data_IF_842651900327
#
_entry.id   IF_842651900327
#
_cell.length_a   1.000
_cell.length_b   1.000
_cell.length_c   1.000
_cell.angle_alpha   90.00
_cell.angle_beta   90.00
_cell.angle_gamma   90.00
#
_symmetry.space_group_name_H-M   'P 1'
#
loop_
_entity.id
_entity.type
_entity.pdbx_description
1 polymer ?
#
# COMPACT_ATOMS: atom_id res chain seq x y z
N UNK A 1 -1.67 0.79 28.91
CA UNK A 1 -2.40 0.04 27.89
C UNK A 1 -1.03 -0.39 26.85
N UNK A 2 -0.09 -1.20 26.56
CA UNK A 2 0.72 -1.08 25.87
C UNK A 2 0.29 -0.87 24.36
N UNK A 3 -0.16 -0.12 23.58
CA UNK A 3 -0.49 0.61 22.43
C UNK A 3 0.49 0.09 21.71
N UNK A 4 -0.19 -0.31 19.93
CA UNK A 4 0.43 -0.85 19.10
C UNK A 4 0.61 -1.92 19.03
N UNK A 5 -0.39 -1.84 18.07
CA UNK A 5 -0.35 -3.40 17.42
C UNK A 5 -1.21 -3.38 16.16
N UNK A 6 0.31 -3.96 14.88
CA UNK A 6 -0.10 -4.52 13.89
C UNK A 6 -0.87 -5.99 13.83
N UNK A 7 -2.46 -5.64 13.84
CA UNK A 7 -3.53 -6.88 14.14
C UNK A 7 -3.97 -7.02 12.86
N UNK A 8 -4.13 -8.50 12.92
CA UNK A 8 -4.90 -8.65 11.84
C UNK A 8 -5.86 -9.58 11.77
N UNK A 9 -7.35 -8.69 11.14
CA UNK A 9 -8.54 -9.68 11.54
C UNK A 9 -9.34 -10.30 10.04
N UNK A 10 -10.52 -10.69 10.42
CA UNK A 10 -11.26 -11.47 8.92
C UNK A 10 -12.13 -10.26 8.65
N UNK A 11 -11.73 -10.12 7.49
CA UNK A 11 -12.84 -8.54 7.06
C UNK A 11 -14.21 -8.98 7.13
N UNK A 12 -14.74 -10.01 7.08
CA UNK A 12 -16.22 -10.70 7.40
C UNK A 12 -16.62 -10.14 8.61
N UNK A 13 -15.83 -10.18 9.42
CA UNK A 13 -16.02 -10.14 11.44
C UNK A 13 -15.86 -8.46 11.67
N UNK A 14 -16.87 -7.94 10.89
CA UNK A 14 -17.04 -6.32 11.13
C UNK A 14 -17.21 -5.77 12.37
N UNK A 15 -18.15 -6.30 13.07
CA UNK A 15 -18.22 -6.36 14.74
C UNK A 15 -17.11 -6.19 15.33
N UNK A 16 -16.34 -7.68 15.22
CA UNK A 16 -14.84 -7.70 15.58
C UNK A 16 -13.95 -6.71 15.70
N UNK A 17 -14.01 -5.85 14.51
CA UNK A 17 -12.84 -4.47 14.48
C UNK A 17 -13.32 -2.99 13.87
N UNK A 18 -14.69 -3.08 13.82
CA UNK A 18 -15.08 -1.48 14.06
C UNK A 18 -15.37 -0.93 15.15
N UNK A 19 -14.89 -1.64 16.30
CA UNK A 19 -14.90 -0.45 17.82
C UNK A 19 -13.61 0.04 18.13
N UNK A 20 -12.53 0.11 17.17
CA UNK A 20 -11.21 0.26 17.40
C UNK A 20 -11.04 1.59 16.46
N UNK A 21 -10.27 2.13 17.18
CA UNK A 21 -9.95 3.31 16.76
C UNK A 21 -8.60 3.29 15.98
N UNK A 22 -8.80 2.77 14.97
CA UNK A 22 -7.40 1.97 14.12
C UNK A 22 -7.47 2.62 12.60
N UNK A 23 -5.84 2.29 12.05
CA UNK A 23 -5.71 2.36 10.72
C UNK A 23 -6.03 1.60 10.35
N UNK A 24 -7.26 0.89 8.98
CA UNK A 24 -7.25 -0.43 8.60
C UNK A 24 -6.88 -0.27 7.36
N UNK A 25 -5.97 -1.02 6.61
CA UNK A 25 -5.26 -1.77 5.57
C UNK A 25 -5.86 -2.78 5.39
N UNK A 26 -6.37 -2.53 3.87
CA UNK A 26 -6.99 -3.81 3.30
C UNK A 26 -5.83 -4.93 2.54
N UNK A 27 -5.72 -6.07 2.55
CA UNK A 27 -4.81 -6.35 2.35
C UNK A 27 -5.33 -7.77 0.81
N UNK A 28 -6.64 -7.43 0.43
CA UNK A 28 -7.38 -8.61 -0.42
C UNK A 28 -7.92 -8.04 -1.38
N UNK A 29 -8.32 -8.26 -2.73
CA UNK A 29 -9.20 -8.08 -3.91
C UNK A 29 -10.56 -8.27 -3.33
N UNK A 30 -11.05 -9.15 -2.71
CA UNK A 30 -12.15 -9.27 -2.57
C UNK A 30 -13.49 -8.48 -2.00
N UNK A 31 -12.87 -7.50 -1.86
CA UNK A 31 -13.80 -6.17 -1.10
C UNK A 31 -14.42 -6.28 -2.38
N UNK A 32 -15.96 -6.10 -2.15
CA UNK A 32 -17.23 -6.40 -2.97
C UNK A 32 -17.32 -4.30 -3.38
N UNK A 33 -17.46 -4.11 -4.22
CA UNK A 33 -17.34 -2.85 -4.72
C UNK A 33 -18.65 -2.17 -3.66
N UNK A 34 -19.92 -2.84 -3.46
CA UNK A 34 -20.91 -2.73 -2.75
C UNK A 34 -20.39 -2.23 -1.07
N UNK A 35 -19.44 -2.70 -0.77
CA UNK A 35 -19.02 -1.84 0.32
C UNK A 35 -18.27 -1.02 1.08
N UNK A 36 -17.44 -0.42 -0.35
CA UNK A 36 -16.62 0.77 -0.19
C UNK A 36 -17.39 2.04 0.35
N UNK A 37 -18.36 2.05 0.03
CA UNK A 37 -19.19 3.51 0.75
C UNK A 37 -19.74 2.91 2.08
N UNK A 38 -19.66 1.84 2.77
CA UNK A 38 -20.10 1.32 3.90
C UNK A 38 -18.76 1.44 5.12
N UNK A 39 -17.43 1.36 4.57
CA UNK A 39 -16.42 1.66 4.86
C UNK A 39 -15.40 2.91 4.77
N UNK A 40 -15.81 4.32 4.47
CA UNK A 40 -15.37 5.41 5.19
C UNK A 40 -13.79 5.72 5.28
N UNK A 41 -13.64 4.69 6.27
CA UNK A 41 -12.57 4.94 7.08
C UNK A 41 -11.31 3.98 6.85
N UNK A 42 -12.32 3.19 6.21
CA UNK A 42 -10.86 2.08 5.46
C UNK A 42 -9.83 2.64 4.40
N UNK A 43 -9.02 2.88 4.73
CA UNK A 43 -7.68 3.05 4.12
C UNK A 43 -7.19 1.93 2.92
N UNK A 44 -8.12 2.03 1.95
CA UNK A 44 -7.30 1.05 0.35
C UNK A 44 -5.95 1.47 0.27
N UNK A 45 -5.09 0.64 1.06
CA UNK A 45 -3.83 0.56 0.71
C UNK A 45 -3.78 -0.28 -0.93
N UNK A 46 -3.48 0.81 -1.73
CA UNK A 46 -3.25 0.73 -3.24
C UNK A 46 -2.39 -0.92 -3.51
N UNK A 47 -3.22 -2.03 -3.74
CA UNK A 47 -3.16 -3.49 -4.15
C UNK A 47 -2.14 -3.64 -4.28
N UNK A 48 -0.77 -3.23 -3.14
CA UNK A 48 0.43 -3.25 -2.49
C UNK A 48 0.79 -4.80 -1.93
N UNK A 49 -0.33 -4.77 -1.07
CA UNK A 49 -0.23 -6.19 -0.18
C UNK A 49 -1.57 -7.06 -0.49
N UNK A 50 -1.91 -7.01 -1.94
CA UNK A 50 -2.50 -8.14 -2.50
C UNK A 50 -1.99 -9.15 -3.22
N UNK A 51 -2.27 -10.61 -2.37
CA UNK A 51 -1.56 -11.45 -2.92
C UNK A 51 -1.51 -11.75 -4.83
N UNK A 52 -0.65 -11.92 -5.51
CA UNK A 52 -0.83 -12.37 -6.97
C UNK A 52 -1.31 -13.80 -6.75
N UNK A 53 -1.83 -13.74 -8.25
CA UNK A 53 -2.61 -15.50 -8.49
C UNK A 53 -1.31 -16.44 -8.12
N UNK A 54 0.15 -16.06 -8.40
CA UNK A 54 0.56 -17.51 -8.20
C UNK A 54 1.21 -17.45 -6.37
N UNK A 55 0.88 -16.57 -5.96
CA UNK A 55 1.31 -16.38 -4.33
C UNK A 55 -0.44 -17.15 -3.89
N UNK A 56 -1.71 -17.18 -4.36
CA UNK A 56 -2.90 -17.51 -4.36
C UNK A 56 -2.46 -19.10 -4.77
N UNK A 57 -2.28 -19.47 -5.36
CA UNK A 57 -2.11 -20.81 -6.28
C UNK A 57 -0.83 -21.92 -5.62
N UNK A 58 -0.07 -21.34 -5.05
CA UNK A 58 0.84 -22.26 -4.33
C UNK A 58 0.50 -23.26 -3.26
N UNK A 59 1.52 -24.55 -4.05
CA UNK A 59 0.95 -25.65 -3.71
C UNK A 59 1.22 -25.73 -1.88
N UNK A 60 2.08 -25.34 -1.73
CA UNK A 60 1.90 -25.39 0.27
C UNK A 60 2.53 -23.88 0.80
N UNK A 61 2.32 -24.34 2.20
CA UNK A 61 2.63 -22.95 2.74
C UNK A 61 4.07 -22.02 2.41
N UNK A 62 4.76 -23.20 2.92
CA UNK A 62 6.91 -22.68 2.29
C UNK A 62 6.48 -21.79 0.92
N UNK A 63 6.25 -21.99 -0.54
CA UNK A 63 6.35 -22.24 -1.23
C UNK A 63 5.48 -20.38 -1.52
N UNK A 64 4.57 -20.31 -0.65
CA UNK A 64 3.35 -19.61 -0.73
C UNK A 64 4.34 -18.09 0.30
N UNK A 65 4.92 -17.98 1.44
CA UNK A 65 5.53 -17.53 2.00
C UNK A 65 6.76 -16.91 0.91
N UNK A 66 7.43 -17.96 0.22
CA UNK A 66 8.74 -17.55 -0.71
C UNK A 66 8.06 -16.48 -1.72
N UNK A 67 7.19 -17.08 -2.27
CA UNK A 67 6.62 -15.88 -3.42
C UNK A 67 5.66 -15.21 -2.75
N UNK A 68 5.51 -14.91 -1.95
CA UNK A 68 4.50 -13.14 -1.23
C UNK A 68 5.34 -12.37 -0.92
N UNK A 69 6.93 -13.10 -0.46
CA UNK A 69 7.98 -12.32 0.21
C UNK A 69 8.64 -11.83 -0.74
N UNK A 70 8.45 -12.36 -2.02
CA UNK A 70 9.08 -11.51 -3.17
C UNK A 70 8.55 -10.72 -3.88
N UNK A 71 6.90 -11.66 -3.53
CA UNK A 71 6.00 -10.32 -4.58
C UNK A 71 6.63 -8.78 -4.05
N UNK A 72 6.26 -9.03 -2.17
CA UNK A 72 6.55 -7.65 -1.68
C UNK A 72 8.18 -6.62 -1.67
N UNK A 73 9.39 -7.72 -2.43
CA UNK A 73 10.77 -7.45 -2.37
C UNK A 73 10.68 -6.50 -3.35
N UNK A 74 9.80 -6.83 -4.46
CA UNK A 74 9.64 -6.60 -5.79
C UNK A 74 8.68 -4.71 -5.51
N UNK A 75 8.19 -4.79 -4.66
CA UNK A 75 7.44 -3.59 -4.90
C UNK A 75 8.06 -2.66 -3.26
N UNK A 76 9.15 -1.87 -3.56
CA UNK A 76 9.70 -0.97 -2.30
C UNK A 76 8.55 -0.39 -1.86
N UNK A 77 7.92 0.01 -2.24
CA UNK A 77 6.51 1.13 -1.39
C UNK A 77 6.03 0.01 -0.62
N UNK A 78 5.86 -1.30 -0.37
CA UNK A 78 5.41 -1.71 0.08
C UNK A 78 6.14 -1.90 1.67
N UNK A 79 7.60 -1.89 1.68
CA UNK A 79 8.61 -1.83 2.72
C UNK A 79 8.27 -0.31 3.28
N UNK A 80 7.84 0.72 2.33
CA UNK A 80 8.26 2.37 2.85
C UNK A 80 6.15 2.20 3.49
N UNK A 81 5.65 1.76 2.99
CA UNK A 81 4.68 1.95 3.79
C UNK A 81 4.04 1.34 5.16
N UNK A 82 5.08 -0.08 5.49
CA UNK A 82 5.00 -0.80 6.48
C UNK A 82 6.11 0.15 7.80
N UNK A 83 6.59 0.53 7.08
CA UNK A 83 7.89 1.22 8.45
C UNK A 83 6.61 2.70 8.27
N UNK A 84 5.80 2.96 7.54
CA UNK A 84 5.46 4.10 7.95
C UNK A 84 4.38 4.06 9.03
N UNK A 85 3.49 2.82 9.19
CA UNK A 85 2.65 2.10 9.70
C UNK A 85 3.14 1.79 11.13
N UNK A 86 4.44 1.00 10.67
CA UNK A 86 5.31 0.97 12.38
C UNK A 86 5.58 2.01 12.74
N UNK A 87 5.91 3.47 12.48
CA UNK A 87 6.53 4.34 12.80
C UNK A 87 5.22 5.03 13.81
N UNK A 88 4.13 4.96 12.99
CA UNK A 88 3.04 5.45 13.86
C UNK A 88 2.22 5.00 14.85
N UNK A 89 2.29 3.84 14.82
CA UNK A 89 2.12 2.93 16.33
C UNK A 89 3.25 3.22 17.29
N UNK A 90 4.21 3.14 16.52
CA UNK A 90 5.19 3.62 18.05
C UNK A 90 5.16 4.67 18.72
N UNK A 91 5.40 5.72 18.36
CA UNK A 91 5.17 7.62 18.10
C UNK A 91 3.57 7.88 18.48
N UNK A 92 2.82 7.63 17.32
CA UNK A 92 1.60 8.11 17.92
C UNK A 92 0.56 7.46 18.25
N UNK A 93 1.03 6.22 18.97
CA UNK A 93 0.08 4.97 19.34
C UNK A 93 -1.24 4.20 18.61
N UNK A 94 -1.34 4.38 17.18
CA UNK A 94 -1.81 3.95 16.46
C UNK A 94 -2.40 2.63 16.68
N UNK A 95 -3.21 2.09 16.22
CA UNK A 95 -3.83 0.83 15.73
C UNK A 95 -3.86 0.43 14.52
N UNK A 96 -2.93 -0.13 13.95
CA UNK A 96 -3.10 -0.87 12.47
C UNK A 96 -3.54 -2.11 12.12
N UNK A 97 -4.49 -1.89 11.58
CA UNK A 97 -5.29 -3.39 11.74
C UNK A 97 -5.16 -3.82 10.10
N UNK A 98 -4.92 -5.11 9.66
CA UNK A 98 -4.42 -5.26 8.05
C UNK A 98 -5.70 -6.44 8.03
N UNK A 99 -6.73 -6.14 7.46
CA UNK A 99 -8.13 -6.43 6.74
C UNK A 99 -7.42 -7.93 5.83
N UNK A 100 -8.16 -8.79 6.26
CA UNK A 100 -7.88 -10.11 5.34
C UNK A 100 -9.47 -10.76 5.22
N UNK A 101 -9.22 -11.83 4.26
CA UNK A 101 -9.99 -13.10 4.04
C UNK A 101 -9.70 -14.14 4.23
N UNK A 102 -8.31 -14.22 5.01
CA UNK A 102 -7.93 -15.54 5.43
C UNK A 102 -8.58 -15.56 7.03
N UNK A 103 -9.29 -16.15 7.22
CA UNK A 103 -9.80 -16.98 8.29
C UNK A 103 -9.09 -17.29 9.08
N UNK A 104 -7.91 -17.82 9.29
CA UNK A 104 -6.50 -18.36 10.20
C UNK A 104 -5.71 -17.43 9.76
N UNK A 105 -4.95 -16.84 11.07
CA UNK A 105 -3.50 -16.21 10.91
C UNK A 105 -2.58 -17.12 10.75
N UNK A 106 -3.04 -18.36 11.41
CA UNK A 106 -1.21 -19.25 11.35
C UNK A 106 -1.50 -19.61 10.02
N UNK A 107 -1.82 -19.55 8.81
CA UNK A 107 -1.92 -19.94 7.77
C UNK A 107 -2.02 -18.96 6.65
N UNK A 108 -1.52 -19.24 5.31
CA UNK A 108 -1.66 -18.10 4.40
C UNK A 108 -1.08 -17.01 4.34
N UNK A 109 -1.02 -15.72 3.51
CA UNK A 109 -0.09 -14.61 3.00
C UNK A 109 -0.21 -13.78 3.90
N UNK A 110 -0.77 -13.55 4.83
CA UNK A 110 -1.09 -12.81 6.16
C UNK A 110 -0.14 -13.26 6.81
N UNK A 111 0.14 -14.51 6.99
CA UNK A 111 0.97 -14.90 7.97
C UNK A 111 2.59 -14.48 7.35
N UNK A 112 2.85 -14.57 6.08
CA UNK A 112 3.77 -14.25 5.36
C UNK A 112 4.03 -12.66 5.50
N UNK A 113 2.98 -11.91 5.71
CA UNK A 113 3.31 -10.91 5.63
C UNK A 113 3.63 -10.55 7.37
N UNK A 114 3.00 -10.99 8.07
CA UNK A 114 3.94 -10.73 10.18
C UNK A 114 5.21 -11.41 9.42
N UNK A 115 5.72 -12.26 9.08
CA UNK A 115 6.54 -12.65 9.23
C UNK A 115 7.91 -11.98 8.39
N UNK A 116 7.39 -10.89 7.01
CA UNK A 116 8.32 -10.13 6.27
C UNK A 116 8.28 -8.84 7.39
N UNK A 117 7.16 -8.71 8.05
CA UNK A 117 6.90 -7.41 9.07
C UNK A 117 8.39 -7.83 10.18
N UNK A 118 8.17 -8.69 10.74
CA UNK A 118 8.72 -9.26 12.02
C UNK A 118 10.41 -9.33 11.22
N UNK A 119 11.10 -10.06 10.60
CA UNK A 119 12.19 -10.01 9.95
C UNK A 119 12.71 -8.13 8.94
N UNK A 120 12.10 -8.02 8.57
CA UNK A 120 12.24 -6.44 7.95
C UNK A 120 12.57 -5.48 8.98
N UNK A 121 11.16 -5.83 9.96
CA UNK A 121 11.05 -3.95 10.82
C UNK A 121 11.46 -4.31 12.64
N UNK A 122 11.47 -5.89 12.17
CA UNK A 122 11.36 -6.13 14.01
C UNK A 122 10.12 -5.62 14.93
N UNK A 123 9.10 -5.74 14.15
CA UNK A 123 8.19 -5.16 14.86
C UNK A 123 7.51 -6.44 14.51
N UNK A 124 6.36 -7.04 15.20
CA UNK A 124 5.49 -8.18 15.53
C UNK A 124 3.84 -7.65 15.21
N UNK A 125 3.37 -8.64 14.17
CA UNK A 125 2.19 -8.60 14.10
C UNK A 125 1.21 -9.27 15.46
N UNK A 126 0.00 -9.53 15.10
CA UNK A 126 -0.42 -10.42 16.15
C UNK A 126 -2.23 -10.73 15.73
N UNK A 127 -2.96 -11.78 15.92
CA UNK A 127 -4.13 -12.23 15.48
C UNK A 127 -4.63 -11.53 16.41
N UNK A 128 -6.00 -10.42 16.09
CA UNK A 128 -6.35 -9.55 16.26
C UNK A 128 -7.50 -10.38 17.81
N UNK A 129 -7.76 -11.35 17.36
CA UNK A 129 -9.12 -12.14 18.23
C UNK A 129 -8.19 -12.82 19.42
N UNK A 130 -7.12 -13.39 18.88
CA UNK A 130 -5.98 -13.77 20.42
C UNK A 130 -5.98 -12.84 20.69
N UNK A 131 -5.28 -11.61 20.59
CA UNK A 131 -4.36 -10.55 21.27
C UNK A 131 -5.69 -10.02 22.34
N UNK A 132 -7.39 -9.84 21.55
CA UNK A 132 -7.87 -9.20 22.92
C UNK A 132 -9.02 -10.36 23.97
N UNK A 133 -8.43 -11.56 23.47
CA UNK A 133 -8.61 -12.47 24.23
C UNK A 133 -7.73 -12.70 25.42
N UNK A 134 -6.46 -12.32 25.58
CA UNK A 134 -5.15 -12.42 26.10
C UNK A 134 -4.32 -13.57 25.98
N UNK A 135 -4.56 -13.96 24.98
CA UNK A 135 -4.07 -15.58 23.99
C UNK A 135 -2.84 -15.38 23.54
N UNK A 136 -2.61 -14.69 22.93
CA UNK A 136 -1.72 -14.40 22.19
C UNK A 136 -0.36 -13.73 23.35
N UNK A 137 0.18 -14.51 23.06
CA UNK A 137 1.98 -14.26 23.46
C UNK A 137 2.40 -12.74 23.30
N UNK A 138 2.51 -11.77 23.69
CA UNK A 138 3.47 -10.49 23.35
C UNK A 138 4.72 -10.88 22.89
N UNK A 139 5.15 -11.01 21.55
CA UNK A 139 6.44 -10.73 21.69
C UNK A 139 7.33 -9.55 22.35
N UNK A 140 8.40 -9.73 22.91
CA UNK A 140 8.96 -8.37 23.11
C UNK A 140 9.75 -8.18 22.18
N UNK A 141 9.69 -7.04 21.89
CA UNK A 141 10.61 -6.56 20.99
C UNK A 141 11.26 -5.03 21.51
N UNK A 142 12.26 -4.44 20.77
CA UNK A 142 12.68 -3.42 21.95
C UNK A 142 12.10 -2.18 20.18
N UNK A 143 11.81 -1.44 21.26
CA UNK A 143 11.70 0.19 20.03
C UNK A 143 12.73 0.84 19.71
N UNK A 144 13.69 1.10 20.40
CA UNK A 144 15.22 1.61 19.82
C UNK A 144 15.41 1.11 18.94
N UNK A 145 15.55 -0.28 18.80
CA UNK A 145 16.41 -1.24 17.57
C UNK A 145 15.03 -0.99 16.25
N UNK A 146 13.48 -0.77 16.75
CA UNK A 146 12.50 -0.86 15.50
C UNK A 146 12.74 0.59 15.26
N UNK A 147 12.89 1.50 15.65
CA UNK A 147 12.84 2.74 14.97
C UNK A 147 14.34 2.99 14.15
N UNK A 148 15.25 2.51 15.10
CA UNK A 148 16.67 2.56 14.10
C UNK A 148 16.90 2.19 13.25
N UNK A 149 15.51 1.06 12.87
CA UNK A 149 15.40 0.52 11.22
C UNK A 149 14.52 1.34 10.23
N UNK A 150 13.48 2.07 10.79
CA UNK A 150 12.24 2.37 10.43
C UNK A 150 12.49 4.02 10.11
N UNK A 151 13.50 4.57 10.78
CA UNK A 151 13.52 6.07 10.63
C UNK A 151 14.38 6.68 9.24
N UNK A 152 14.85 5.69 9.06
CA UNK A 152 16.10 5.95 7.79
C UNK A 152 15.17 5.42 6.46
N UNK A 153 14.13 4.65 6.45
CA UNK A 153 13.48 4.29 5.35
C UNK A 153 12.47 5.52 5.23
N UNK A 154 11.60 5.93 5.97
CA UNK A 154 11.11 6.74 6.33
C UNK A 154 11.53 8.37 6.13
N UNK A 155 12.58 8.52 6.20
CA UNK A 155 13.67 9.87 5.77
C UNK A 155 13.80 9.51 4.13
N UNK A 156 14.39 8.38 3.97
CA UNK A 156 14.51 8.34 2.52
C UNK A 156 13.43 8.30 1.56
N UNK A 157 11.95 7.92 1.99
CA UNK A 157 10.97 8.17 1.10
C UNK A 157 10.66 9.36 1.35
N UNK A 158 10.49 10.14 2.15
CA UNK A 158 10.35 11.77 2.26
C UNK A 158 10.70 12.50 1.26
N UNK A 159 11.75 12.07 0.98
CA UNK A 159 13.06 12.51 0.33
C UNK A 159 12.88 12.65 -1.47
N UNK A 160 12.41 11.06 -1.74
CA UNK A 160 11.67 10.79 -3.08
C UNK A 160 10.71 11.48 -3.35
N UNK A 161 9.87 11.29 -2.62
CA UNK A 161 8.44 12.25 -2.57
C UNK A 161 8.76 13.60 -2.51
N UNK A 162 9.27 14.14 -1.94
CA UNK A 162 9.83 15.45 -2.38
C UNK A 162 10.30 15.89 -3.36
N UNK A 163 11.36 15.09 -3.92
CA UNK A 163 11.94 15.01 -5.08
C UNK A 163 11.05 14.65 -5.95
N UNK A 164 9.95 13.98 -6.23
CA UNK A 164 9.62 14.13 -7.17
C UNK A 164 7.85 14.89 -7.14
N UNK A 165 8.19 15.51 -6.25
CA UNK A 165 6.47 16.59 -6.38
C UNK A 165 7.48 18.16 -6.89
N UNK A 166 8.46 18.04 -6.14
CA UNK A 166 9.71 19.27 -7.40
C UNK A 166 9.40 18.97 -8.85
N UNK A 167 10.10 17.93 -9.26
CA UNK A 167 10.28 17.56 -10.74
C UNK A 167 9.09 16.98 -11.43
N UNK A 168 7.98 17.05 -10.82
CA UNK A 168 6.05 17.08 -11.36
C UNK A 168 6.27 18.84 -11.36
N UNK A 169 6.50 19.46 -10.68
CA UNK A 169 5.89 21.06 -10.87
C UNK A 169 7.15 21.41 -11.44
N UNK A 170 8.24 21.39 -11.86
CA UNK A 170 9.26 22.02 -12.72
C UNK A 170 9.33 21.46 -13.90
N UNK A 171 8.03 20.00 -14.61
CA UNK A 171 7.77 19.72 -15.74
C UNK A 171 6.77 20.36 -16.41
N UNK A 172 5.57 20.29 -15.31
CA UNK A 172 4.25 21.22 -15.70
C UNK A 172 4.63 22.32 -15.96
N UNK A 173 5.60 23.12 -15.06
CA UNK A 173 6.29 24.74 -15.57
C UNK A 173 6.28 24.74 -16.72
N UNK A 174 7.49 23.71 -17.33
CA UNK A 174 7.98 23.74 -18.75
C UNK A 174 6.85 22.78 -19.93
N UNK A 175 5.67 22.56 -19.30
CA UNK A 175 4.85 21.85 -20.95
C UNK A 175 3.54 23.23 -20.78
N UNK A 176 3.53 23.69 -19.38
CA UNK A 176 2.30 24.86 -19.81
C UNK A 176 3.06 25.94 -20.24
N UNK A 177 4.33 26.52 -19.90
CA UNK A 177 5.36 27.66 -21.30
C UNK A 177 5.76 27.48 -22.07
N UNK A 178 6.37 26.05 -22.36
CA UNK A 178 7.25 25.67 -23.75
C UNK A 178 6.69 24.97 -24.49
N UNK A 179 5.41 24.24 -24.37
CA UNK A 179 4.81 22.97 -25.10
C UNK A 179 3.21 23.20 -26.29
N UNK A 180 3.34 23.37 -27.38
CA UNK A 180 2.28 23.24 -28.10
C UNK A 180 1.44 22.15 -27.77
N UNK A 181 0.34 22.49 -27.84
CA UNK A 181 -0.64 21.14 -27.86
C UNK A 181 -0.59 20.11 -28.81
N UNK A 182 0.30 20.09 -29.94
CA UNK A 182 0.46 19.24 -31.23
C UNK A 182 2.00 18.48 -30.41
N UNK A 183 3.40 19.55 -29.62
CA UNK A 183 3.88 18.57 -29.20
C UNK A 183 3.41 18.08 -27.80
N UNK A 184 2.59 17.65 -27.27
CA UNK A 184 1.82 17.10 -26.50
C UNK A 184 1.67 15.71 -26.72
N UNK A 185 0.68 16.08 -28.00
CA UNK A 185 -0.24 15.11 -28.70
C UNK A 185 1.44 14.03 -29.45
N UNK A 186 2.01 14.45 -30.08
CA UNK A 186 3.12 13.92 -30.53
C UNK A 186 3.81 12.88 -29.39
N UNK A 187 4.19 13.48 -28.34
CA UNK A 187 5.04 12.87 -26.88
C UNK A 187 3.79 11.96 -26.52
N UNK A 188 2.68 12.32 -26.94
CA UNK A 188 1.59 10.97 -26.05
C UNK A 188 1.44 10.18 -27.08
N UNK A 189 1.44 10.11 -28.64
CA UNK A 189 1.01 8.84 -29.28
C UNK A 189 2.89 8.40 -29.54
N UNK A 190 4.13 8.90 -29.14
CA UNK A 190 5.41 8.43 -28.96
C UNK A 190 5.44 7.54 -28.21
N UNK A 191 4.67 7.53 -26.87
CA UNK A 191 4.17 6.33 -25.96
C UNK A 191 3.22 6.02 -25.64
N UNK A 192 2.41 5.49 -27.47
CA UNK A 192 1.84 4.80 -27.28
C UNK A 192 0.25 4.93 -26.93
N UNK A 193 0.01 5.95 -26.58
CA UNK A 193 -1.20 6.77 -26.13
C UNK A 193 -2.05 7.44 -27.24
N UNK A 194 -3.04 6.94 -27.45
CA UNK A 194 -3.81 7.73 -28.51
C UNK A 194 -5.01 9.10 -28.19
N UNK A 195 -4.36 9.84 -28.57
CA UNK A 195 -5.07 11.43 -28.53
C UNK A 195 -6.33 11.64 -29.59
N UNK A 196 -6.98 12.28 -29.04
CA UNK A 196 -8.34 12.27 -30.13
C UNK A 196 -8.42 14.00 -29.81
N UNK A 197 -9.59 14.46 -29.53
CA UNK A 197 -10.45 15.95 -29.47
C UNK A 197 -9.82 16.09 -27.82
N UNK A 198 -8.84 15.92 -27.03
CA UNK A 198 -8.73 16.39 -26.16
C UNK A 198 -8.20 17.86 -25.97
N UNK A 199 -8.72 18.93 -25.35
CA UNK A 199 -7.53 20.04 -25.11
C UNK A 199 -7.07 19.86 -24.24
N UNK A 200 -5.45 21.24 -24.64
CA UNK A 200 -3.98 21.30 -23.90
C UNK A 200 -4.25 21.03 -22.40
N UNK A 201 -5.05 21.19 -21.95
CA UNK A 201 -5.10 20.75 -20.21
C UNK A 201 -5.57 19.41 -20.03
N UNK A 202 -6.26 18.57 -20.66
CA UNK A 202 -6.26 16.88 -20.18
C UNK A 202 -5.43 16.40 -21.09
N UNK A 203 -4.60 16.90 -22.35
CA UNK A 203 -3.60 16.45 -22.75
C UNK A 203 -2.14 16.96 -21.70
N UNK A 204 -2.09 17.42 -21.03
CA UNK A 204 -1.33 17.58 -19.53
C UNK A 204 -1.46 16.69 -19.23
N UNK A 205 -2.65 16.76 -18.40
CA UNK A 205 -3.15 16.33 -17.41
C UNK A 205 -2.78 14.49 -17.16
N UNK A 206 -2.84 14.20 -18.43
CA UNK A 206 -2.48 12.88 -18.84
C UNK A 206 -0.99 12.66 -19.12
N UNK A 207 -0.52 13.02 -19.88
CA UNK A 207 0.88 13.40 -19.52
C UNK A 207 1.61 13.45 -18.77
N UNK A 208 1.31 14.15 -17.35
CA UNK A 208 1.72 14.36 -16.28
C UNK A 208 0.97 13.07 -15.28
N UNK A 209 0.23 12.34 -15.69
CA UNK A 209 -0.51 11.40 -14.82
C UNK A 209 0.29 10.03 -15.11
N UNK A 210 0.90 9.67 -16.72
CA UNK A 210 1.42 8.83 -16.86
C UNK A 210 3.16 8.94 -16.21
N UNK A 211 3.85 10.15 -16.46
CA UNK A 211 5.18 10.59 -15.67
C UNK A 211 5.40 10.49 -14.28
N UNK A 212 4.10 10.85 -13.51
CA UNK A 212 4.29 10.62 -12.08
C UNK A 212 3.15 9.55 -11.77
N UNK A 213 2.76 8.68 -12.25
CA UNK A 213 1.63 7.46 -11.60
C UNK A 213 1.52 7.75 -10.34
N UNK A 214 2.76 7.48 -9.34
CA UNK A 214 2.63 7.63 -7.89
C UNK A 214 1.88 9.02 -7.09
N UNK A 215 1.96 10.20 -7.68
CA UNK A 215 1.54 11.37 -7.62
C UNK A 215 -0.11 11.78 -8.38
N UNK A 216 -0.26 10.28 -8.70
CA UNK A 216 -1.62 10.71 -9.54
C UNK A 216 -3.05 10.02 -8.91
N UNK A 217 -3.64 11.03 -8.36
CA UNK A 217 -5.37 11.01 -7.69
C UNK A 217 -6.21 10.00 -8.69
N UNK A 218 -6.29 10.25 -9.71
CA UNK A 218 -6.79 10.05 -10.85
C UNK A 218 -6.73 8.40 -10.78
N UNK A 219 -7.59 7.30 -10.66
CA UNK A 219 -6.99 5.91 -11.23
C UNK A 219 -7.16 5.90 -13.07
N UNK A 220 -5.99 5.38 -13.11
CA UNK A 220 -5.60 5.79 -15.28
C UNK A 220 -6.73 4.94 -15.52
N UNK A 221 -7.69 5.66 -16.37
CA UNK A 221 -9.17 5.25 -16.93
C UNK A 221 -8.08 4.95 -18.38
N UNK A 222 -7.58 5.38 -18.84
CA UNK A 222 -7.11 5.49 -20.16
C UNK A 222 -6.32 4.39 -20.58
N UNK A 223 -5.88 3.09 -19.60
CA UNK A 223 -5.34 1.59 -19.92
C UNK A 223 -6.49 1.07 -20.34
N UNK A 224 -7.64 1.38 -21.27
CA UNK A 224 -8.42 0.65 -21.44
C UNK A 224 -8.41 0.73 -23.44
N UNK A 225 -7.31 0.20 -23.78
CA UNK A 225 -7.14 0.62 -25.42
C UNK A 225 -6.35 -0.43 -25.84
N UNK A 226 -5.71 -1.66 -25.15
CA UNK A 226 -5.04 -2.33 -25.80
C UNK A 226 -6.17 -4.28 -26.03
N UNK A 227 -6.73 -4.58 -26.76
CA UNK A 227 -7.07 -5.36 -26.98
C UNK A 227 -6.00 -5.98 -27.79
#
# INVERSE_FOLDING_TARGET
MDSTTFLTTYLEREEDWRILDAYYVVTTFDIRVRDKKKYTTINYAPNIFYPTADVLYADNEKELRIQYEYMLKRKPEALELLAEYVWGSLIKGYNVIFLTTTKDFSSGYIRALAHYVLTKLKYPMYDYKKYIKGKEKTCVYDPEEVLSIVEPIRKRTKEKYQKTHQGKAELLHKIKTEWSKKKLKKKLDDMGYYTSDENKEELIDMYISIRFPELSTTPVRWMRGVN
#
